data_IF_675993052085
#
_entry.id   IF_675993052085
#
_cell.length_a   1.000
_cell.length_b   1.000
_cell.length_c   1.000
_cell.angle_alpha   90.00
_cell.angle_beta   90.00
_cell.angle_gamma   90.00
#
_symmetry.space_group_name_H-M   'P 1'
#
loop_
_entity.id
_entity.type
_entity.pdbx_description
1 polymer ?
#
# COMPACT_ATOMS: atom_id res chain seq x y z
N UNK A 1 0.27 -67.01 21.65
CA UNK A 1 0.22 -65.93 20.76
C UNK A 1 0.09 -64.86 20.96
N UNK A 2 1.03 -64.04 20.93
CA UNK A 2 0.52 -62.29 21.21
C UNK A 2 0.36 -61.77 20.34
N UNK A 3 -0.95 -61.33 19.45
CA UNK A 3 -0.57 -60.77 17.69
C UNK A 3 -0.21 -59.07 18.68
N UNK A 4 0.72 -58.38 18.27
CA UNK A 4 0.58 -57.05 18.57
C UNK A 4 -0.09 -56.06 17.62
N UNK A 5 -0.91 -55.58 17.86
CA UNK A 5 -1.70 -54.44 17.15
C UNK A 5 -0.83 -53.33 17.09
N UNK A 6 -0.46 -52.85 15.60
CA UNK A 6 0.59 -51.70 15.40
C UNK A 6 -0.45 -50.66 15.13
N UNK A 7 -0.64 -49.50 15.97
CA UNK A 7 -1.69 -48.38 15.68
C UNK A 7 -0.61 -47.09 15.24
N UNK A 8 -0.60 -46.79 13.71
CA UNK A 8 -0.64 -45.76 12.87
C UNK A 8 -1.02 -44.31 12.98
N UNK A 9 -0.27 -44.07 13.91
CA UNK A 9 -1.21 -42.45 13.88
C UNK A 9 -0.74 -41.64 12.83
N UNK A 10 -1.79 -40.80 12.02
CA UNK A 10 -1.66 -40.12 11.05
C UNK A 10 -1.62 -38.74 11.53
N UNK A 11 -0.58 -38.59 11.51
CA UNK A 11 -0.35 -36.42 11.39
C UNK A 11 -0.97 -35.67 10.34
N UNK A 12 -1.79 -35.40 10.89
CA UNK A 12 -2.51 -34.45 9.71
C UNK A 12 -1.58 -33.33 10.13
N UNK A 13 -0.56 -32.70 9.18
CA UNK A 13 -0.26 -31.33 9.37
C UNK A 13 -1.08 -30.51 8.86
N UNK A 14 -1.92 -29.13 9.73
CA UNK A 14 -2.40 -28.24 9.21
C UNK A 14 -1.59 -27.18 8.46
N UNK A 15 -1.31 -27.45 7.48
CA UNK A 15 -0.61 -26.29 6.44
C UNK A 15 -1.51 -25.10 7.16
N UNK A 16 -1.42 -24.19 7.60
CA UNK A 16 -2.00 -22.45 7.55
C UNK A 16 -1.65 -22.19 6.47
N UNK A 17 -2.09 -21.92 5.03
CA UNK A 17 -1.98 -21.12 3.83
C UNK A 17 -2.11 -20.01 4.72
N UNK A 18 -0.95 -18.97 4.19
CA UNK A 18 -1.00 -17.46 5.01
C UNK A 18 -1.70 -16.63 3.38
N UNK A 19 -2.95 -16.59 3.20
CA UNK A 19 -3.61 -15.31 2.34
C UNK A 19 -3.06 -14.21 1.66
N UNK A 20 -2.34 -14.83 0.71
CA UNK A 20 -1.38 -13.30 -0.51
C UNK A 20 -2.55 -12.88 -0.83
N UNK A 21 -4.15 -12.14 -0.55
CA UNK A 21 -4.53 -11.53 -1.04
C UNK A 21 -3.88 -10.22 -1.05
N UNK A 22 -3.19 -9.42 -0.24
CA UNK A 22 -2.39 -8.19 -0.14
C UNK A 22 -1.56 -7.97 -1.87
N UNK A 23 -0.93 -9.19 -1.67
CA UNK A 23 -0.61 -9.49 -3.09
C UNK A 23 -0.78 -8.70 -4.40
N UNK A 24 -1.80 -10.07 -4.67
CA UNK A 24 -2.63 -10.11 -6.09
C UNK A 24 -3.60 -8.70 -6.51
N UNK A 25 -3.90 -7.86 -5.39
CA UNK A 25 -4.70 -6.85 -6.04
C UNK A 25 -3.69 -5.79 -6.11
N UNK A 26 -2.27 -5.79 -5.72
CA UNK A 26 -1.46 -4.61 -6.21
C UNK A 26 -0.74 -5.53 -7.45
N UNK A 27 -0.40 -6.46 -7.91
CA UNK A 27 0.07 -6.75 -8.96
C UNK A 27 -0.77 -6.80 -9.60
N UNK A 28 -2.05 -6.72 -9.84
CA UNK A 28 -3.44 -6.16 -11.04
C UNK A 28 -3.66 -5.09 -11.00
N UNK A 29 -3.15 -4.18 -10.27
CA UNK A 29 -3.26 -2.97 -10.37
C UNK A 29 -1.74 -2.58 -11.23
N UNK A 30 -1.28 -2.82 -11.03
CA UNK A 30 0.38 -2.50 -11.45
C UNK A 30 0.31 -3.42 -13.07
N UNK A 31 -0.31 -4.28 -13.53
CA UNK A 31 -0.68 -5.03 -14.45
C UNK A 31 -1.48 -4.02 -15.29
N UNK A 32 -2.59 -3.33 -14.86
CA UNK A 32 -3.36 -2.65 -15.58
C UNK A 32 -3.17 -1.46 -15.93
N UNK A 33 -2.01 -1.00 -14.82
CA UNK A 33 -1.15 0.75 -15.13
C UNK A 33 0.02 0.02 -16.19
N UNK A 34 0.38 -1.05 -16.03
CA UNK A 34 1.22 -1.45 -17.44
C UNK A 34 0.41 -0.91 -18.65
N UNK A 35 -0.53 -1.90 -19.33
CA UNK A 35 -1.49 -1.64 -20.35
C UNK A 35 -1.82 0.06 -20.79
N UNK A 36 -2.32 0.59 -19.68
CA UNK A 36 -2.24 1.93 -19.81
C UNK A 36 -0.88 2.78 -20.19
N UNK A 37 0.18 2.28 -20.14
CA UNK A 37 1.07 2.96 -20.44
C UNK A 37 2.91 3.32 -19.62
N UNK A 38 1.89 2.74 -18.39
CA UNK A 38 3.17 2.34 -17.31
C UNK A 38 4.47 1.70 -17.77
N UNK A 39 5.30 2.57 -17.72
CA UNK A 39 7.25 1.30 -17.62
C UNK A 39 7.23 1.01 -15.98
N UNK A 40 8.76 0.49 -16.12
CA UNK A 40 8.46 -0.31 -15.00
C UNK A 40 8.66 0.58 -13.72
N UNK A 41 7.71 0.18 -13.04
CA UNK A 41 7.49 0.73 -11.60
C UNK A 41 8.73 1.07 -11.08
N UNK A 42 9.14 2.27 -10.12
CA UNK A 42 10.47 2.82 -9.27
C UNK A 42 9.40 3.06 -7.93
N UNK A 43 10.51 2.55 -6.78
CA UNK A 43 10.08 2.45 -5.23
C UNK A 43 10.26 3.54 -5.55
N UNK A 44 11.80 4.33 -5.63
CA UNK A 44 12.56 5.12 -5.18
C UNK A 44 12.29 6.73 -5.85
N UNK A 45 11.66 6.78 -6.84
CA UNK A 45 10.33 7.83 -7.45
C UNK A 45 9.29 7.92 -6.88
N UNK A 46 8.80 6.90 -6.45
CA UNK A 46 7.63 6.95 -5.63
C UNK A 46 8.05 7.57 -4.37
N UNK A 47 8.74 7.24 -3.41
CA UNK A 47 9.43 7.54 -2.21
C UNK A 47 9.70 9.21 -1.77
N UNK A 48 10.62 9.27 -3.26
CA UNK A 48 10.64 11.12 -3.80
C UNK A 48 9.42 11.91 -4.06
N UNK A 49 8.55 11.47 -4.59
CA UNK A 49 7.35 12.05 -4.71
C UNK A 49 6.53 12.04 -3.63
N UNK A 50 6.24 10.85 -2.45
CA UNK A 50 5.96 10.83 -1.13
C UNK A 50 5.94 11.89 -0.56
N UNK A 51 6.81 12.21 -0.99
CA UNK A 51 7.63 13.22 0.31
C UNK A 51 8.38 14.86 -0.43
N UNK A 52 7.70 14.79 -2.07
CA UNK A 52 7.74 16.46 -2.29
C UNK A 52 6.57 17.28 -2.33
N UNK A 53 7.28 18.24 -1.64
CA UNK A 53 6.05 19.37 -1.24
C UNK A 53 5.53 19.95 -2.27
N UNK A 54 4.50 20.54 -2.30
CA UNK A 54 3.80 21.54 -3.55
C UNK A 54 3.24 23.04 -2.99
N UNK A 55 3.47 23.31 -2.87
CA UNK A 55 3.09 24.95 -2.61
C UNK A 55 1.79 25.29 -3.36
N UNK A 56 1.30 25.99 -2.62
CA UNK A 56 -0.07 26.72 -3.12
C UNK A 56 -0.63 28.06 -2.05
N UNK A 57 -1.52 28.67 -2.40
CA UNK A 57 -1.77 29.61 -1.61
C UNK A 57 -3.30 29.34 -0.64
N UNK A 58 -3.31 29.76 0.50
CA UNK A 58 -4.20 29.71 1.26
C UNK A 58 -3.85 28.92 2.69
N UNK A 59 -4.81 28.59 3.55
CA UNK A 59 -5.13 27.73 5.10
C UNK A 59 -3.61 26.85 4.55
N UNK A 60 -3.57 25.88 4.14
CA UNK A 60 -2.22 24.69 3.46
C UNK A 60 -1.69 24.79 2.73
N UNK A 61 -0.61 26.06 2.71
CA UNK A 61 0.16 26.26 1.83
C UNK A 61 1.23 25.24 1.19
N UNK A 62 1.74 24.33 2.34
CA UNK A 62 2.60 23.37 2.01
C UNK A 62 2.14 22.25 2.38
N UNK A 63 2.12 21.04 0.93
CA UNK A 63 1.43 20.09 0.57
C UNK A 63 2.34 19.24 0.48
N UNK A 64 2.17 17.90 1.22
CA UNK A 64 2.77 16.19 0.91
C UNK A 64 2.11 15.25 0.74
N UNK A 65 2.24 14.08 0.00
CA UNK A 65 1.61 12.71 0.93
C UNK A 65 2.02 12.32 2.49
N UNK A 66 3.23 12.79 2.69
CA UNK A 66 3.93 12.75 3.86
C UNK A 66 3.56 13.34 5.27
N UNK A 67 3.17 14.77 4.73
CA UNK A 67 2.62 15.60 5.86
C UNK A 67 1.45 15.28 6.24
N UNK A 68 0.12 14.20 5.60
CA UNK A 68 -0.53 13.51 6.33
C UNK A 68 -0.34 12.37 7.23
N UNK A 69 0.73 11.43 5.93
CA UNK A 69 0.69 9.71 6.45
C UNK A 69 2.16 9.71 6.69
N UNK A 70 2.84 10.72 7.03
CA UNK A 70 4.28 10.58 7.41
C UNK A 70 5.09 9.84 6.78
N UNK A 71 6.56 9.79 6.79
CA UNK A 71 7.26 9.59 6.11
C UNK A 71 8.07 7.93 5.94
N UNK A 72 7.29 7.11 7.80
CA UNK A 72 7.58 5.77 8.22
C UNK A 72 6.20 5.48 7.88
N UNK A 73 6.34 4.77 6.46
CA UNK A 73 5.03 3.85 6.22
C UNK A 73 4.04 3.61 7.58
N UNK A 74 4.72 2.75 8.66
CA UNK A 74 4.72 1.81 9.72
C UNK A 74 3.87 2.66 10.54
N UNK A 75 4.38 3.74 10.38
CA UNK A 75 3.31 5.52 12.04
C UNK A 75 1.65 5.00 11.09
N UNK A 76 0.88 5.65 12.03
CA UNK A 76 -0.18 6.39 12.04
C UNK A 76 0.29 7.30 11.90
N UNK A 77 -0.52 8.47 10.78
CA UNK A 77 -0.34 9.76 10.33
C UNK A 77 -1.66 10.63 11.02
N UNK A 78 -1.56 11.92 10.55
CA UNK A 78 -3.13 12.94 11.26
C UNK A 78 -3.19 13.80 9.63
N UNK A 79 -4.43 13.98 9.72
CA UNK A 79 -4.97 14.70 8.88
C UNK A 79 -5.02 16.20 8.87
N UNK A 80 -4.36 16.74 8.41
CA UNK A 80 -4.37 18.21 8.66
C UNK A 80 -5.13 18.55 8.72
N UNK A 81 -6.57 19.18 8.10
CA UNK A 81 -7.89 19.74 8.78
C UNK A 81 -8.34 19.42 9.77
N UNK A 82 -8.68 18.04 9.94
CA UNK A 82 -9.54 17.52 10.68
C UNK A 82 -9.02 17.06 11.97
N UNK A 83 -7.41 16.96 12.45
CA UNK A 83 -7.22 15.84 13.09
C UNK A 83 -7.05 14.63 13.51
N UNK A 84 -7.94 13.90 12.38
CA UNK A 84 -8.58 12.31 12.38
C UNK A 84 -6.77 11.75 12.33
N UNK A 85 -7.05 10.85 12.92
CA UNK A 85 -6.02 9.73 12.86
C UNK A 85 -6.15 9.23 11.33
N UNK A 86 -5.02 9.12 10.68
CA UNK A 86 -5.02 8.19 9.53
C UNK A 86 -4.07 6.63 10.10
N UNK A 87 -4.51 5.64 9.43
CA UNK A 87 -4.32 4.31 10.18
C UNK A 87 -2.73 3.79 9.16
N UNK A 88 -1.73 3.36 9.51
CA UNK A 88 -0.42 3.14 8.89
C UNK A 88 -0.67 2.87 7.42
N UNK A 89 0.55 3.16 6.37
CA UNK A 89 0.62 2.83 4.96
C UNK A 89 1.15 1.57 4.56
N UNK A 90 1.69 1.25 5.53
CA UNK A 90 2.42 -0.30 5.23
C UNK A 90 1.94 -1.60 5.77
N UNK A 91 1.39 -2.27 4.87
CA UNK A 91 0.48 -3.61 4.79
C UNK A 91 1.20 -4.67 6.34
N UNK A 92 2.45 -4.05 6.74
CA UNK A 92 3.06 -5.20 7.44
C UNK A 92 2.30 -4.25 9.18
N UNK A 93 1.78 -3.16 9.00
CA UNK A 93 1.42 -2.43 10.12
C UNK A 93 -0.36 -2.12 9.74
N UNK A 94 -0.85 -2.58 8.67
CA UNK A 94 -2.19 -2.37 8.41
C UNK A 94 -2.73 -3.36 7.37
N UNK A 95 -3.03 -5.21 7.54
CA UNK A 95 -3.17 -5.73 6.42
C UNK A 95 -4.47 -5.34 5.80
N UNK A 96 -5.00 -4.08 5.89
CA UNK A 96 -6.54 -3.71 5.28
C UNK A 96 -6.03 -3.08 3.77
N UNK A 97 -5.00 -2.68 3.84
CA UNK A 97 -4.58 -1.77 3.03
C UNK A 97 -3.97 -2.30 1.13
N UNK A 98 -4.57 -1.91 0.15
CA UNK A 98 -4.51 -2.41 -1.27
C UNK A 98 -4.95 -3.46 -1.70
N UNK A 99 -6.33 -3.90 -0.44
CA UNK A 99 -6.48 -4.95 -0.29
C UNK A 99 -8.06 -5.06 -1.85
N UNK A 100 -8.23 -3.71 -1.79
CA UNK A 100 -9.60 -3.20 -3.19
C UNK A 100 -9.10 -2.29 -3.62
N UNK A 101 -9.11 -2.72 -4.96
CA UNK A 101 -8.60 -1.64 -5.69
C UNK A 101 -9.61 -0.37 -6.18
N UNK A 102 -10.72 -0.80 -6.46
CA UNK A 102 -11.83 0.22 -6.02
C UNK A 102 -11.30 1.55 -5.46
N UNK A 103 -11.42 0.85 -4.00
CA UNK A 103 -10.93 1.71 -3.24
C UNK A 103 -9.72 2.41 -2.82
N UNK A 104 -8.35 1.65 -3.47
CA UNK A 104 -7.00 2.18 -4.02
C UNK A 104 -6.90 3.38 -4.87
N UNK A 105 -7.98 3.21 -6.22
CA UNK A 105 -8.02 4.12 -6.93
C UNK A 105 -8.89 4.97 -6.70
N UNK A 106 -10.12 4.78 -5.79
CA UNK A 106 -10.64 6.05 -5.18
C UNK A 106 -9.79 7.08 -4.79
N UNK A 107 -8.80 6.55 -3.31
CA UNK A 107 -8.21 7.29 -2.63
C UNK A 107 -6.57 7.87 -3.70
N UNK A 108 -6.30 7.63 -4.39
CA UNK A 108 -5.00 7.91 -5.41
C UNK A 108 -5.93 9.03 -6.25
N UNK A 109 -7.19 9.39 -6.35
CA UNK A 109 -7.68 10.64 -7.20
C UNK A 109 -8.12 11.34 -6.30
N UNK A 110 -8.32 11.42 -4.82
CA UNK A 110 -8.28 12.49 -3.84
C UNK A 110 -7.02 13.01 -3.78
N UNK A 111 -6.33 12.13 -3.24
CA UNK A 111 -5.23 12.42 -2.60
C UNK A 111 -3.82 13.35 -3.41
N UNK A 112 -3.80 12.78 -4.40
CA UNK A 112 -3.28 13.67 -5.84
C UNK A 112 -4.21 14.86 -6.18
N UNK A 113 -5.44 15.00 -6.19
CA UNK A 113 -5.98 16.16 -6.41
C UNK A 113 -5.71 17.26 -5.39
N UNK A 114 -5.83 16.37 -3.90
CA UNK A 114 -5.59 17.33 -2.76
C UNK A 114 -3.90 17.96 -2.69
N UNK A 115 -3.25 17.39 -2.95
CA UNK A 115 -2.06 17.50 -3.34
C UNK A 115 -0.68 17.74 -4.15
N UNK A 116 -1.32 17.47 -5.31
CA UNK A 116 -0.63 17.83 -7.15
C UNK A 116 -1.38 19.10 -7.39
N UNK A 117 -3.07 19.40 -6.86
CA UNK A 117 -3.87 19.93 -7.90
C UNK A 117 -3.82 19.46 -9.00
N UNK A 118 -3.70 18.14 -9.30
CA UNK A 118 -4.17 17.24 -9.96
C UNK A 118 -4.39 16.07 -10.33
N UNK A 119 -4.68 15.40 -10.84
CA UNK A 119 -4.54 13.86 -10.84
C UNK A 119 -3.29 13.00 -11.12
N UNK A 120 -2.76 12.10 -10.50
CA UNK A 120 -1.67 11.37 -10.57
C UNK A 120 -1.96 10.66 -12.26
N UNK A 121 -0.59 10.53 -12.64
CA UNK A 121 -0.31 10.25 -13.93
C UNK A 121 -0.24 8.45 -13.69
N UNK A 122 -0.51 7.56 -14.81
CA UNK A 122 -0.61 6.18 -14.18
C UNK A 122 1.33 5.78 -13.88
N UNK A 123 2.03 6.21 -14.47
CA UNK A 123 3.28 5.84 -14.10
C UNK A 123 3.32 6.26 -12.46
N UNK A 124 3.06 7.53 -11.92
CA UNK A 124 3.15 7.99 -10.65
C UNK A 124 2.31 7.40 -9.78
N UNK A 125 0.89 6.53 -10.25
CA UNK A 125 0.31 5.72 -9.36
C UNK A 125 1.26 4.13 -9.19
N UNK A 126 2.00 3.49 -10.24
CA UNK A 126 2.75 2.56 -10.23
C UNK A 126 3.71 2.45 -9.36
N UNK A 127 4.25 3.79 -9.60
CA UNK A 127 5.50 4.32 -8.66
C UNK A 127 5.01 4.27 -7.26
N UNK A 128 3.75 4.74 -6.97
CA UNK A 128 3.56 5.12 -5.41
C UNK A 128 2.98 3.35 -4.74
N UNK A 129 2.48 2.32 -5.79
CA UNK A 129 1.83 1.17 -4.90
C UNK A 129 3.27 0.82 -5.13
N UNK A 130 4.56 0.47 -5.52
CA UNK A 130 5.62 -0.28 -5.29
C UNK A 130 6.08 0.49 -4.07
N UNK A 131 6.61 1.36 -4.10
CA UNK A 131 6.70 2.00 -2.50
C UNK A 131 6.18 2.14 -1.48
N UNK A 132 4.66 1.90 -1.72
CA UNK A 132 3.52 1.91 -0.74
C UNK A 132 3.53 0.24 -0.03
N UNK A 133 3.93 -0.99 -0.89
CA UNK A 133 3.28 -1.68 -0.78
C UNK A 133 5.06 -2.77 -0.73
N UNK A 134 6.14 -1.77 -0.42
CA UNK A 134 7.34 -2.98 0.11
C UNK A 134 7.17 -3.33 1.57
N UNK A 135 7.81 -4.36 1.67
CA UNK A 135 8.03 -5.14 2.46
C UNK A 135 9.36 -4.54 3.28
N UNK A 136 8.76 -4.01 4.72
CA UNK A 136 9.82 -3.21 5.42
C UNK A 136 11.23 -4.99 5.92
N UNK A 137 11.83 -4.64 4.76
CA UNK A 137 13.13 -6.07 5.25
C UNK A 137 13.82 -5.26 6.42
N UNK A 138 14.09 -5.83 7.44
CA UNK A 138 14.52 -5.69 8.95
C UNK A 138 15.66 -6.22 9.01
#
# INVERSE_FOLDING_TARGET
>A
MKTLALSTALLISLSSTVTEADGETVNNLLQDYATQGAISPDEKQGEQLWQKTFNYDGEFPERSCASCHTKDLTASGKHVKTGKEIKPMAPSSNAERYTDSIKVEKWFKRNCLWTMARECTIQEKANFLVYLNKTVKF
#
